data_IF_621057623109
#
_entry.id   IF_621057623109
#
_cell.length_a   1.000
_cell.length_b   1.000
_cell.length_c   1.000
_cell.angle_alpha   90.00
_cell.angle_beta   90.00
_cell.angle_gamma   90.00
#
_symmetry.space_group_name_H-M   'P 1'
#
loop_
_entity.id
_entity.type
_entity.pdbx_description
1 polymer ?
#
# COMPACT_ATOMS: atom_id res chain seq x y z
N UNK A 1 4.97 27.11 -3.03
CA UNK A 1 4.51 26.73 -2.39
C UNK A 1 4.73 26.24 -1.57
N UNK A 2 5.02 26.64 -1.49
CA UNK A 2 5.08 25.80 -1.13
C UNK A 2 5.15 24.97 -0.62
N UNK A 3 5.15 24.83 -0.73
CA UNK A 3 4.70 23.80 -0.78
C UNK A 3 4.93 23.51 0.54
N UNK A 4 4.59 23.63 1.30
CA UNK A 4 3.89 22.81 2.28
C UNK A 4 4.65 20.80 1.90
N UNK A 5 4.34 20.37 0.71
CA UNK A 5 4.42 19.13 0.23
C UNK A 5 6.02 19.10 0.27
N UNK A 6 6.67 20.15 -0.19
CA UNK A 6 8.10 19.72 0.18
C UNK A 6 8.64 19.42 0.69
N UNK A 7 8.27 20.35 2.25
CA UNK A 7 8.90 20.06 3.82
C UNK A 7 8.32 18.19 4.41
N UNK A 8 7.68 17.62 3.69
CA UNK A 8 6.89 16.37 3.76
C UNK A 8 7.45 15.29 2.61
N UNK A 9 7.88 15.86 1.70
CA UNK A 9 8.24 15.16 0.19
C UNK A 9 9.69 14.60 0.26
N UNK A 10 9.62 13.10 0.73
CA UNK A 10 11.42 12.59 0.99
C UNK A 10 11.00 11.90 -0.41
N UNK A 11 12.48 10.84 -1.35
CA UNK A 11 12.23 10.46 -2.13
C UNK A 11 11.74 8.90 -1.59
N UNK A 12 11.30 8.30 -2.23
CA UNK A 12 10.45 6.92 -1.98
C UNK A 12 11.75 6.18 -2.47
N UNK A 13 12.32 5.19 -1.16
CA UNK A 13 13.44 4.28 -1.71
C UNK A 13 12.99 2.63 -2.08
N UNK A 14 11.82 2.19 -1.69
CA UNK A 14 11.57 1.32 -2.17
C UNK A 14 10.01 1.04 -1.65
N UNK A 15 9.41 0.62 -3.02
CA UNK A 15 7.86 0.69 -2.55
C UNK A 15 6.99 -0.15 -2.00
N UNK A 16 6.52 -0.09 -0.97
CA UNK A 16 5.14 -1.11 -0.22
C UNK A 16 5.06 -2.27 -1.31
N UNK A 17 4.93 -3.35 -0.91
CA UNK A 17 4.30 -4.11 -1.67
C UNK A 17 3.91 -5.56 -1.00
N UNK A 18 2.94 -6.41 -1.75
CA UNK A 18 2.81 -7.57 -0.32
C UNK A 18 3.52 -8.59 -0.83
N UNK A 19 3.88 -9.77 0.46
CA UNK A 19 4.94 -10.49 0.20
C UNK A 19 4.64 -11.40 -1.02
N UNK A 20 3.82 -12.02 -1.11
CA UNK A 20 2.40 -12.94 -2.67
C UNK A 20 3.12 -12.43 -3.70
N UNK A 21 2.29 -11.03 -3.70
CA UNK A 21 3.10 -10.00 -5.05
C UNK A 21 4.30 -10.42 -5.63
N UNK A 22 5.13 -9.83 -4.40
CA UNK A 22 6.69 -9.76 -4.63
C UNK A 22 7.12 -11.46 -5.58
N UNK A 23 6.59 -12.40 -4.73
CA UNK A 23 6.99 -13.37 -5.32
C UNK A 23 6.53 -13.99 -6.56
N UNK A 24 5.34 -13.93 -6.59
CA UNK A 24 4.74 -14.04 -8.21
C UNK A 24 5.38 -13.86 -8.64
N UNK A 25 5.92 -12.10 -9.11
CA UNK A 25 6.11 -11.52 -9.82
C UNK A 25 8.08 -11.90 -10.37
N UNK A 26 8.72 -12.03 -9.02
CA UNK A 26 10.08 -12.49 -9.33
C UNK A 26 10.21 -13.80 -9.67
N UNK A 27 8.86 -14.88 -9.39
CA UNK A 27 9.17 -16.18 -10.08
C UNK A 27 8.55 -16.06 -11.75
N UNK A 28 7.85 -14.94 -12.42
CA UNK A 28 7.43 -15.47 -13.47
C UNK A 28 8.74 -14.82 -14.50
N UNK A 29 8.47 -15.70 -15.43
CA UNK A 29 10.07 -15.89 -16.24
C UNK A 29 9.76 -15.43 -17.68
N UNK A 30 8.13 -15.65 -18.17
CA UNK A 30 7.99 -16.07 -19.54
C UNK A 30 6.77 -15.17 -19.68
N UNK A 31 6.50 -15.09 -21.07
CA UNK A 31 5.18 -14.24 -21.00
C UNK A 31 4.00 -15.23 -20.16
N UNK A 32 4.37 -16.50 -20.91
CA UNK A 32 2.94 -17.67 -20.02
C UNK A 32 3.02 -17.27 -18.44
N UNK A 33 4.30 -16.99 -17.81
CA UNK A 33 3.98 -17.08 -16.14
C UNK A 33 3.31 -15.92 -15.92
N UNK A 34 4.07 -15.14 -16.82
CA UNK A 34 3.19 -13.47 -16.35
C UNK A 34 1.24 -13.41 -16.55
N UNK A 35 1.21 -14.12 -17.99
CA UNK A 35 0.02 -14.26 -17.76
C UNK A 35 -1.30 -15.21 -16.97
N UNK A 36 -0.68 -16.32 -16.50
CA UNK A 36 -1.00 -17.26 -15.33
C UNK A 36 -1.34 -16.68 -14.34
N UNK A 37 -0.19 -15.29 -13.83
CA UNK A 37 -0.81 -14.73 -12.68
C UNK A 37 -1.20 -13.65 -12.81
N UNK A 38 -1.75 -12.85 -13.77
CA UNK A 38 -2.84 -11.85 -14.03
C UNK A 38 -1.97 -10.87 -14.58
N UNK A 39 -0.54 -10.75 -14.83
CA UNK A 39 -0.11 -9.64 -15.33
C UNK A 39 0.32 -9.78 -16.26
N UNK A 40 0.95 -8.40 -17.01
CA UNK A 40 1.84 -7.84 -18.27
C UNK A 40 3.06 -8.95 -18.16
N UNK A 41 4.08 -8.99 -19.50
CA UNK A 41 5.24 -9.54 -19.30
C UNK A 41 6.40 -8.10 -18.69
N UNK A 42 7.04 -8.64 -17.69
CA UNK A 42 7.13 -7.35 -17.81
C UNK A 42 7.11 -6.48 -16.32
N UNK A 43 5.45 -6.48 -15.51
CA UNK A 43 5.18 -5.78 -14.93
C UNK A 43 5.67 -5.74 -13.70
N UNK A 44 5.93 -4.03 -13.32
CA UNK A 44 6.40 -3.77 -11.98
C UNK A 44 5.49 -3.95 -10.73
N UNK A 45 6.15 -4.39 -9.85
CA UNK A 45 5.78 -4.76 -7.99
C UNK A 45 4.65 -3.73 -8.07
N UNK A 46 4.84 -2.40 -8.67
CA UNK A 46 4.06 -1.06 -8.19
C UNK A 46 2.92 -1.38 -9.30
N UNK A 47 3.01 -1.60 -10.15
CA UNK A 47 2.25 -1.69 -11.26
C UNK A 47 0.80 -3.14 -10.86
N UNK A 48 1.94 -4.22 -10.41
CA UNK A 48 0.86 -5.61 -9.91
C UNK A 48 0.25 -5.68 -8.69
N UNK A 49 0.49 -4.64 -8.08
CA UNK A 49 -0.27 -4.88 -6.63
C UNK A 49 -0.98 -4.34 -6.78
N UNK A 50 -2.23 -4.77 -5.83
CA UNK A 50 -3.53 -3.59 -5.70
C UNK A 50 -3.86 -3.77 -3.94
N UNK A 51 -3.79 -2.20 -3.62
CA UNK A 51 -4.11 -1.88 -2.49
C UNK A 51 -5.41 -1.51 -2.33
N UNK A 52 -5.74 -1.90 -0.90
CA UNK A 52 -6.92 -0.82 -0.22
C UNK A 52 -6.41 -0.19 1.02
N UNK A 53 -6.21 1.00 1.42
CA UNK A 53 -5.83 1.97 2.25
C UNK A 53 -6.83 2.46 2.99
N UNK A 54 -6.94 2.14 4.82
CA UNK A 54 -7.73 3.24 5.53
C UNK A 54 -7.82 2.83 6.64
N UNK A 55 -8.74 3.55 7.29
CA UNK A 55 -8.72 3.75 9.09
C UNK A 55 -9.56 2.38 9.17
N UNK A 56 -8.74 2.34 10.17
CA UNK A 56 -9.63 0.55 11.49
C UNK A 56 -9.82 1.61 12.45
N UNK A 57 -10.72 0.52 13.26
CA UNK A 57 -10.88 1.11 14.97
C UNK A 57 -9.37 1.15 15.59
N UNK A 58 -8.14 0.64 15.25
CA UNK A 58 -6.92 0.40 16.14
C UNK A 58 -5.65 1.24 15.05
N UNK A 59 -6.03 1.62 13.65
CA UNK A 59 -4.92 2.63 13.26
C UNK A 59 -5.44 2.28 11.98
N UNK A 60 -4.57 1.83 11.43
CA UNK A 60 -4.13 2.28 9.49
C UNK A 60 -3.98 1.17 8.97
N UNK A 61 -4.52 0.26 7.95
CA UNK A 61 -4.72 -0.48 7.46
C UNK A 61 -3.60 -0.52 5.64
N UNK A 62 -3.16 -1.43 5.35
CA UNK A 62 -2.93 -1.68 4.03
C UNK A 62 -3.21 -2.78 3.53
N UNK A 63 -4.31 -3.36 2.45
CA UNK A 63 -4.42 -4.82 2.59
C UNK A 63 -4.43 -4.75 1.20
N UNK A 64 -4.03 -6.53 0.70
CA UNK A 64 -3.74 -6.66 -0.57
C UNK A 64 -4.79 -7.36 -1.21
N UNK A 65 -5.78 -6.85 -1.98
CA UNK A 65 -6.86 -6.97 -2.41
C UNK A 65 -6.66 -8.16 -3.61
N UNK A 66 -5.89 -8.01 -4.46
CA UNK A 66 -5.60 -9.30 -4.74
C UNK A 66 -5.17 -10.85 -4.55
N UNK A 67 -4.75 -10.91 -2.96
CA UNK A 67 -4.44 -11.97 -2.32
C UNK A 67 -5.19 -11.91 -1.56
N UNK A 68 -5.84 -10.71 -0.77
CA UNK A 68 -6.98 -11.05 -0.06
C UNK A 68 -6.37 -10.73 1.69
N UNK A 69 -4.81 -10.30 1.81
CA UNK A 69 -4.43 -10.43 2.99
C UNK A 69 -3.88 -8.90 3.59
N UNK A 70 -3.95 -8.55 4.65
CA UNK A 70 -3.15 -7.52 5.35
C UNK A 70 -1.44 -7.67 5.19
N UNK A 71 -0.91 -6.27 4.53
CA UNK A 71 0.45 -5.75 3.94
C UNK A 71 0.39 -5.30 5.46
N UNK A 72 0.10 -4.43 5.83
CA UNK A 72 0.63 -3.64 6.99
C UNK A 72 -0.10 -2.69 7.92
N UNK A 73 0.03 -3.55 9.43
CA UNK A 73 -1.40 -2.49 9.80
C UNK A 73 -0.37 -1.83 11.27
N UNK A 74 -0.94 -0.37 11.36
CA UNK A 74 -0.42 0.79 12.24
C UNK A 74 -1.16 0.98 13.34
N UNK A 75 -0.63 0.72 14.55
CA UNK A 75 -1.41 1.55 15.61
C UNK A 75 -1.22 2.95 16.19
N UNK A 76 -2.82 3.62 16.10
CA UNK A 76 -2.57 4.70 16.95
C UNK A 76 -1.78 5.12 17.88
N UNK A 77 -1.57 4.00 18.55
CA UNK A 77 -0.74 4.09 19.72
C UNK A 77 0.50 4.75 19.16
N UNK A 78 1.35 4.60 17.58
CA UNK A 78 2.64 4.46 17.45
C UNK A 78 2.80 5.61 16.63
N UNK A 79 1.44 6.46 16.02
CA UNK A 79 1.66 7.70 15.56
C UNK A 79 0.80 8.71 16.24
N UNK A 80 1.19 9.17 16.96
CA UNK A 80 -0.15 10.40 17.20
C UNK A 80 -0.80 11.04 16.45
N UNK A 81 0.54 11.74 15.56
CA UNK A 81 -0.49 12.67 14.40
C UNK A 81 -1.32 11.98 13.52
N UNK A 82 -0.90 11.13 13.50
CA UNK A 82 -1.52 9.97 12.89
C UNK A 82 -3.10 9.80 13.05
N UNK A 83 -3.07 9.21 14.63
CA UNK A 83 -4.02 9.27 15.41
C UNK A 83 -5.22 10.38 15.47
N UNK A 84 -5.04 11.72 15.68
CA UNK A 84 -5.55 12.76 15.61
C UNK A 84 -6.02 13.07 14.43
N UNK A 85 -5.32 12.99 12.93
CA UNK A 85 -6.03 13.14 11.81
C UNK A 85 -7.35 11.93 11.61
N UNK A 86 -6.91 10.89 11.80
CA UNK A 86 -7.95 10.22 11.66
C UNK A 86 -9.49 10.30 12.41
N UNK A 87 -8.97 10.63 13.69
CA UNK A 87 -10.44 11.52 14.39
C UNK A 87 -10.74 12.28 13.51
N UNK A 88 -10.47 13.18 13.31
CA UNK A 88 -10.59 14.56 12.45
C UNK A 88 -11.38 14.10 11.32
N UNK A 89 -10.84 13.26 10.70
CA UNK A 89 -11.23 12.52 9.71
C UNK A 89 -12.80 12.15 9.46
N UNK A 90 -12.56 11.07 10.82
CA UNK A 90 -14.02 10.05 10.99
C UNK A 90 -15.01 11.66 11.67
N UNK A 91 -14.92 12.60 12.45
CA UNK A 91 -15.88 14.02 12.77
C UNK A 91 -16.64 14.29 11.18
N UNK A 92 -15.81 14.54 9.98
CA UNK A 92 -16.17 15.23 9.20
C UNK A 92 -16.80 14.51 8.75
N UNK A 93 -16.76 12.96 8.37
CA UNK A 93 -17.71 12.37 8.00
C UNK A 93 -18.90 11.85 8.26
N UNK A 94 -20.07 12.07 7.31
CA UNK A 94 -21.16 11.60 7.84
C UNK A 94 -22.14 10.50 6.98
#
# INVERSE_FOLDING_TARGET
MTDTGSDNNNNIETFLHCELCYLELKNAKTEEDFSLIGAVAGESQMSYSRFEVGWTNQGFQVWCTRHNINVIHIDFDDITNVKKLAEQMKKERR
#
